data_IF_373434633001
#
_entry.id   IF_373434633001
#
_cell.length_a   1.000
_cell.length_b   1.000
_cell.length_c   1.000
_cell.angle_alpha   90.00
_cell.angle_beta   90.00
_cell.angle_gamma   90.00
#
_symmetry.space_group_name_H-M   'P 1'
#
loop_
_entity.id
_entity.type
_entity.pdbx_description
1 polymer ?
#
# COMPACT_ATOMS: atom_id res chain seq x y z
N UNK A 1 -39.20 -10.93 -0.80
CA UNK A 1 -38.25 -11.51 -0.86
C UNK A 1 -37.77 -11.69 -1.67
N UNK A 2 -36.30 -11.15 -2.35
CA UNK A 2 -35.94 -11.64 -3.16
C UNK A 2 -34.30 -12.15 -2.39
N UNK A 3 -34.40 -13.78 -2.67
CA UNK A 3 -33.39 -14.17 -2.73
C UNK A 3 -32.16 -13.81 -3.47
N UNK A 4 -31.56 -12.85 -2.75
CA UNK A 4 -30.33 -11.84 -3.89
C UNK A 4 -28.96 -12.71 -2.98
N UNK A 5 -28.19 -13.49 -4.06
CA UNK A 5 -26.36 -13.75 -4.36
C UNK A 5 -26.12 -14.37 -2.21
N UNK A 6 -25.88 -15.39 -2.48
CA UNK A 6 -24.97 -16.83 -1.42
C UNK A 6 -23.78 -17.01 -2.46
N UNK A 7 -23.65 -16.74 -3.45
CA UNK A 7 -22.22 -17.40 -4.33
C UNK A 7 -21.64 -15.90 -4.78
N UNK A 8 -21.19 -15.13 -3.87
CA UNK A 8 -20.09 -14.57 -4.41
C UNK A 8 -18.69 -14.66 -4.27
N UNK A 9 -17.97 -15.31 -4.64
CA UNK A 9 -16.60 -15.80 -4.23
C UNK A 9 -16.08 -14.87 -3.44
N UNK A 10 -15.76 -15.63 -1.94
CA UNK A 10 -15.07 -14.44 -1.20
C UNK A 10 -13.47 -14.33 -1.49
N UNK A 11 -13.32 -13.04 -1.45
CA UNK A 11 -12.35 -12.73 -2.33
C UNK A 11 -11.17 -12.71 -1.45
N UNK A 12 -10.42 -14.01 -0.89
CA UNK A 12 -10.01 -14.68 0.20
C UNK A 12 -8.34 -14.46 -0.32
N UNK A 13 -7.40 -14.43 0.30
CA UNK A 13 -5.94 -14.98 0.25
C UNK A 13 -5.64 -16.22 -0.06
N UNK A 14 -5.49 -16.97 -1.60
CA UNK A 14 -5.02 -18.14 -1.19
C UNK A 14 -4.62 -18.91 -0.19
N UNK A 15 -3.50 -17.94 0.60
CA UNK A 15 -2.76 -18.29 1.86
C UNK A 15 -3.13 -18.55 2.98
N UNK A 16 -4.55 -18.11 3.32
CA UNK A 16 -5.65 -18.07 3.92
C UNK A 16 -6.57 -19.08 3.68
N UNK A 17 -6.83 -19.39 2.53
CA UNK A 17 -7.78 -20.89 2.29
C UNK A 17 -7.48 -21.76 2.12
N UNK A 18 -6.16 -22.03 2.42
CA UNK A 18 -5.45 -23.13 2.24
C UNK A 18 -4.37 -23.13 3.31
N UNK A 19 -4.57 -23.99 4.18
CA UNK A 19 -3.22 -23.97 5.42
C UNK A 19 -2.50 -24.86 4.93
N UNK A 20 -2.16 -24.88 3.78
CA UNK A 20 -0.82 -26.07 3.36
C UNK A 20 -0.42 -25.06 1.79
N UNK A 21 -0.52 -23.83 1.78
CA UNK A 21 -0.30 -23.46 0.79
C UNK A 21 1.23 -22.97 0.90
N UNK A 22 2.23 -22.93 -0.13
CA UNK A 22 3.55 -22.92 -0.46
C UNK A 22 3.85 -22.24 -1.56
N UNK A 23 4.88 -21.74 -1.31
CA UNK A 23 5.24 -20.41 -2.59
C UNK A 23 6.67 -21.19 -2.72
N UNK A 24 7.04 -21.58 -3.63
CA UNK A 24 8.74 -22.11 -4.31
C UNK A 24 9.24 -21.40 -5.42
N UNK A 25 10.04 -21.82 -5.80
CA UNK A 25 10.68 -21.00 -7.24
C UNK A 25 10.66 -21.38 -8.07
N UNK A 26 10.61 -20.90 -9.30
CA UNK A 26 11.31 -21.09 -10.49
C UNK A 26 12.28 -20.83 -10.97
N UNK A 27 13.46 -21.15 -11.73
CA UNK A 27 14.96 -21.09 -12.62
C UNK A 27 14.66 -21.13 -14.01
N UNK A 28 14.45 -19.78 -14.41
CA UNK A 28 14.35 -19.28 -16.16
C UNK A 28 15.51 -19.19 -16.33
N UNK A 29 15.88 -20.36 -17.94
CA UNK A 29 16.99 -19.81 -18.02
C UNK A 29 16.42 -18.97 -19.44
N UNK A 30 16.79 -17.81 -20.07
CA UNK A 30 16.71 -16.94 -21.07
C UNK A 30 17.22 -17.51 -22.58
N UNK A 31 18.79 -18.03 -22.12
CA UNK A 31 19.47 -18.59 -23.30
C UNK A 31 18.85 -19.98 -23.66
N UNK A 32 18.50 -20.63 -23.19
CA UNK A 32 18.21 -21.96 -23.56
C UNK A 32 16.53 -22.75 -23.27
N UNK A 33 15.92 -21.79 -23.12
CA UNK A 33 14.29 -21.61 -22.54
C UNK A 33 14.04 -22.49 -21.39
N UNK A 34 15.20 -23.10 -20.58
CA UNK A 34 14.86 -23.76 -19.53
C UNK A 34 14.35 -23.69 -18.43
N UNK A 35 13.26 -24.33 -17.63
CA UNK A 35 12.42 -24.09 -16.66
C UNK A 35 12.59 -24.90 -15.93
N UNK A 36 12.96 -24.95 -14.59
CA UNK A 36 13.57 -26.01 -13.44
C UNK A 36 12.82 -25.46 -11.87
N UNK A 37 12.05 -26.07 -11.37
CA UNK A 37 12.11 -25.81 -9.93
C UNK A 37 13.35 -26.00 -9.11
N UNK A 38 13.10 -24.92 -8.18
CA UNK A 38 13.95 -24.63 -6.91
C UNK A 38 14.07 -26.06 -6.24
N UNK A 39 14.93 -26.97 -5.44
CA UNK A 39 14.33 -28.20 -4.53
C UNK A 39 15.36 -27.33 -3.29
N UNK A 40 16.55 -26.93 -3.43
CA UNK A 40 17.73 -26.55 -2.50
C UNK A 40 18.76 -25.48 -3.26
N UNK A 41 18.98 -24.44 -2.30
CA UNK A 41 19.54 -23.31 -2.29
C UNK A 41 21.21 -23.34 -1.94
N UNK A 42 21.77 -23.67 -2.09
CA UNK A 42 23.39 -23.60 -1.49
C UNK A 42 24.20 -22.43 -1.69
N UNK A 43 24.97 -22.15 -0.57
CA UNK A 43 26.00 -21.34 -0.62
C UNK A 43 27.19 -21.31 -0.26
N UNK A 44 28.59 -21.78 -0.79
CA UNK A 44 29.44 -22.25 -0.25
C UNK A 44 30.64 -21.20 -0.10
N UNK A 45 30.98 -20.44 0.82
CA UNK A 45 31.58 -18.48 0.50
C UNK A 45 30.91 -18.14 -0.63
N UNK A 46 31.76 -17.81 -1.45
CA UNK A 46 30.99 -16.71 -2.71
C UNK A 46 30.63 -17.59 -4.05
N UNK A 47 30.42 -19.31 -4.10
CA UNK A 47 29.83 -20.00 -4.53
C UNK A 47 28.35 -19.81 -4.22
N UNK A 48 27.13 -19.75 -5.27
CA UNK A 48 25.85 -19.84 -5.16
C UNK A 48 25.36 -20.92 -6.14
N UNK A 49 25.20 -22.11 -5.45
CA UNK A 49 24.00 -22.89 -7.06
C UNK A 49 22.66 -22.95 -6.05
N UNK A 50 21.85 -22.81 -6.97
CA UNK A 50 20.55 -23.54 -6.76
C UNK A 50 20.34 -24.44 -7.24
N UNK A 51 20.22 -25.77 -6.58
CA UNK A 51 19.87 -27.39 -7.15
C UNK A 51 18.18 -27.35 -7.54
N UNK A 52 18.10 -28.22 -8.61
CA UNK A 52 16.45 -27.73 -9.39
C UNK A 52 16.59 -29.15 -9.40
N UNK A 53 15.06 -29.59 -10.25
CA UNK A 53 14.30 -30.51 -10.15
C UNK A 53 13.19 -30.23 -11.81
N UNK A 54 12.77 -31.29 -12.01
CA UNK A 54 11.49 -31.00 -13.03
C UNK A 54 10.44 -30.40 -12.86
N UNK A 55 9.84 -29.32 -12.99
CA UNK A 55 8.73 -28.38 -12.47
C UNK A 55 7.37 -29.11 -12.51
N UNK A 56 7.21 -30.75 -12.73
CA UNK A 56 6.28 -31.11 -12.89
C UNK A 56 5.43 -31.93 -11.40
N UNK A 57 3.77 -31.90 -11.37
CA UNK A 57 4.02 -32.14 -10.10
C UNK A 57 3.44 -33.31 -9.46
N UNK A 58 4.39 -34.10 -9.68
CA UNK A 58 5.00 -35.86 -9.20
C UNK A 58 6.24 -35.32 -8.44
N UNK A 59 6.99 -34.19 -8.89
CA UNK A 59 8.21 -33.65 -7.71
C UNK A 59 7.89 -32.08 -6.67
N UNK A 60 6.40 -31.74 -6.84
CA UNK A 60 6.27 -31.15 -5.92
C UNK A 60 6.72 -31.51 -4.44
N UNK A 61 6.68 -32.73 -3.44
CA UNK A 61 7.18 -32.61 -2.47
C UNK A 61 8.68 -32.57 -2.16
N UNK A 62 9.21 -32.17 -3.56
CA UNK A 62 10.68 -31.61 -3.53
C UNK A 62 11.33 -30.42 -3.77
N UNK A 63 10.12 -29.64 -4.40
CA UNK A 63 10.41 -27.88 -4.04
C UNK A 63 10.17 -27.46 -3.34
N UNK A 64 11.53 -26.39 -3.21
CA UNK A 64 11.88 -25.41 -2.37
C UNK A 64 10.39 -25.13 -1.58
N UNK A 65 10.80 -24.47 -0.47
CA UNK A 65 9.73 -23.97 0.80
C UNK A 65 10.20 -22.59 1.27
N UNK A 66 9.47 -21.98 0.46
CA UNK A 66 10.17 -20.03 0.30
C UNK A 66 9.64 -19.43 1.62
N UNK A 67 9.68 -19.61 2.89
CA UNK A 67 9.72 -19.11 4.18
C UNK A 67 10.55 -18.22 4.77
N UNK A 68 11.56 -17.61 3.91
CA UNK A 68 12.66 -16.47 4.68
C UNK A 68 12.86 -15.54 3.20
N UNK A 69 12.28 -14.38 3.28
CA UNK A 69 12.25 -14.13 1.92
C UNK A 69 13.48 -12.98 2.05
N UNK A 70 13.98 -12.36 2.98
CA UNK A 70 15.39 -12.12 3.19
C UNK A 70 16.34 -12.65 2.67
N UNK A 71 16.05 -13.94 3.29
CA UNK A 71 17.10 -14.90 3.20
C UNK A 71 17.57 -15.40 1.77
N UNK A 72 16.84 -15.34 0.77
CA UNK A 72 16.24 -15.91 -0.34
C UNK A 72 16.65 -14.83 -0.85
N UNK A 73 16.71 -13.56 -0.75
CA UNK A 73 16.22 -12.43 -1.50
C UNK A 73 18.55 -12.09 -1.57
N UNK A 74 19.13 -11.80 -0.80
CA UNK A 74 20.14 -12.36 -0.03
C UNK A 74 20.94 -13.22 -1.37
N UNK A 75 20.97 -14.70 -1.28
CA UNK A 75 20.60 -15.50 -2.08
C UNK A 75 20.76 -15.38 -3.32
N UNK A 76 19.94 -14.64 -4.01
CA UNK A 76 19.21 -14.33 -5.42
C UNK A 76 20.02 -13.52 -5.76
N UNK A 77 20.76 -12.06 -4.60
CA UNK A 77 21.55 -11.42 -4.97
C UNK A 77 23.23 -11.57 -5.09
N UNK A 78 23.70 -12.26 -4.52
CA UNK A 78 24.46 -13.53 -4.99
C UNK A 78 24.62 -14.50 -5.96
N UNK A 79 23.74 -15.26 -6.49
CA UNK A 79 23.27 -16.24 -7.29
C UNK A 79 24.06 -15.14 -9.09
N UNK A 80 23.17 -14.02 -9.17
CA UNK A 80 22.80 -13.13 -10.50
C UNK A 80 24.14 -11.81 -10.30
N UNK A 81 25.07 -12.08 -9.28
CA UNK A 81 26.64 -11.59 -9.23
C UNK A 81 27.88 -12.57 -9.69
N UNK A 82 27.33 -13.78 -10.17
CA UNK A 82 27.93 -14.70 -10.83
C UNK A 82 27.85 -14.42 -12.45
N UNK A 83 28.91 -14.35 -13.39
CA UNK A 83 29.31 -13.87 -15.15
C UNK A 83 28.18 -14.79 -15.72
N UNK A 84 28.28 -16.35 -15.02
CA UNK A 84 27.44 -17.42 -16.05
C UNK A 84 25.95 -17.50 -15.16
N UNK A 85 25.57 -16.68 -14.36
CA UNK A 85 24.12 -16.42 -13.50
C UNK A 85 23.35 -15.66 -14.53
N UNK A 86 24.05 -14.62 -15.48
CA UNK A 86 23.69 -13.11 -16.30
C UNK A 86 21.79 -13.37 -17.19
N UNK A 87 21.86 -14.80 -17.67
CA UNK A 87 20.68 -15.67 -18.39
C UNK A 87 19.64 -15.87 -17.41
N UNK A 88 19.92 -15.90 -16.32
CA UNK A 88 18.69 -16.66 -15.25
C UNK A 88 17.74 -15.63 -14.49
N UNK A 89 16.81 -16.52 -14.33
CA UNK A 89 15.59 -15.54 -13.80
C UNK A 89 14.94 -16.59 -12.88
N UNK A 90 14.77 -15.74 -11.63
CA UNK A 90 14.00 -16.68 -10.66
C UNK A 90 12.68 -16.10 -10.69
N UNK A 91 11.76 -16.85 -10.82
CA UNK A 91 10.17 -16.48 -10.32
C UNK A 91 9.51 -17.13 -9.15
N UNK A 92 8.86 -16.27 -8.80
CA UNK A 92 8.37 -17.05 -7.07
C UNK A 92 6.77 -17.23 -7.28
N UNK A 93 6.09 -18.57 -7.41
CA UNK A 93 5.28 -19.06 -7.71
C UNK A 93 4.30 -20.39 -6.41
N UNK A 94 2.95 -20.08 -6.33
CA UNK A 94 2.51 -21.38 -5.23
C UNK A 94 2.92 -22.64 -5.95
N UNK A 95 3.15 -23.38 -5.44
CA UNK A 95 3.80 -24.92 -5.83
C UNK A 95 2.82 -25.65 -6.30
N UNK A 96 1.91 -25.52 -6.24
CA UNK A 96 0.80 -26.31 -7.20
C UNK A 96 0.33 -25.63 -8.45
N UNK A 97 0.81 -24.27 -8.95
CA UNK A 97 0.96 -23.57 -10.08
C UNK A 97 2.32 -23.71 -10.62
N UNK A 98 3.25 -24.32 -10.14
CA UNK A 98 5.03 -24.15 -10.57
C UNK A 98 4.50 -25.19 -12.18
N UNK A 99 4.00 -26.15 -12.50
CA UNK A 99 3.67 -26.69 -13.76
C UNK A 99 3.25 -26.20 -14.71
N UNK A 100 1.86 -25.37 -14.46
CA UNK A 100 1.20 -24.44 -15.13
C UNK A 100 2.13 -23.29 -15.60
N UNK A 101 2.60 -22.38 -14.74
CA UNK A 101 3.63 -21.33 -15.11
C UNK A 101 4.92 -21.82 -15.88
N UNK A 102 5.32 -23.14 -15.57
CA UNK A 102 6.95 -23.93 -16.64
C UNK A 102 5.99 -23.74 -17.77
N UNK A 103 5.40 -24.37 -18.06
CA UNK A 103 4.61 -24.77 -19.55
C UNK A 103 4.39 -23.67 -20.33
N UNK A 104 3.35 -22.15 -19.44
CA UNK A 104 3.61 -20.85 -20.01
C UNK A 104 4.61 -20.30 -20.96
N UNK A 105 6.25 -20.63 -19.42
CA UNK A 105 7.03 -19.74 -19.90
C UNK A 105 8.26 -20.96 -20.81
N UNK A 106 8.21 -22.35 -21.60
CA UNK A 106 8.53 -22.59 -22.40
C UNK A 106 8.37 -22.13 -23.77
N UNK A 107 7.13 -21.84 -24.28
CA UNK A 107 6.59 -21.54 -24.98
C UNK A 107 7.63 -20.04 -25.80
N UNK A 108 8.03 -19.38 -24.57
CA UNK A 108 9.40 -18.33 -25.09
C UNK A 108 10.30 -19.06 -25.76
N UNK A 109 10.43 -20.36 -25.54
CA UNK A 109 11.72 -21.10 -26.16
C UNK A 109 11.57 -20.87 -27.65
N UNK A 110 10.49 -21.07 -27.80
CA UNK A 110 10.00 -21.05 -29.65
C UNK A 110 9.69 -19.88 -30.01
N UNK A 111 8.88 -19.30 -29.21
CA UNK A 111 8.58 -17.86 -29.50
C UNK A 111 8.58 -16.69 -28.57
N UNK A 112 9.78 -15.94 -28.62
CA UNK A 112 9.94 -15.12 -27.73
C UNK A 112 9.42 -13.68 -27.30
N UNK A 113 8.33 -13.54 -28.71
CA UNK A 113 7.32 -12.67 -28.50
C UNK A 113 6.07 -13.65 -27.72
N UNK A 114 5.73 -14.58 -27.12
CA UNK A 114 4.58 -15.16 -26.81
C UNK A 114 4.06 -14.59 -25.86
N UNK A 115 2.64 -14.13 -26.53
CA UNK A 115 1.76 -13.05 -24.90
C UNK A 115 2.04 -14.00 -23.33
N UNK A 116 1.30 -15.28 -23.35
CA UNK A 116 1.17 -15.73 -22.38
C UNK A 116 2.48 -16.31 -21.72
N UNK A 117 3.56 -16.28 -22.44
CA UNK A 117 5.20 -16.62 -21.54
C UNK A 117 5.43 -15.31 -21.26
N UNK A 118 5.54 -14.36 -21.97
CA UNK A 118 5.74 -13.04 -21.56
C UNK A 118 5.17 -12.43 -20.13
N UNK A 119 3.38 -12.92 -20.30
CA UNK A 119 2.63 -12.47 -19.22
C UNK A 119 3.10 -13.21 -18.29
N UNK A 120 3.58 -14.55 -18.18
CA UNK A 120 3.94 -15.41 -17.00
C UNK A 120 5.19 -14.83 -16.38
N UNK A 121 6.42 -14.69 -17.60
CA UNK A 121 7.27 -14.29 -16.91
C UNK A 121 7.18 -12.81 -16.19
N UNK A 122 6.23 -12.02 -16.18
CA UNK A 122 6.29 -10.95 -15.95
C UNK A 122 5.76 -10.68 -14.72
N UNK A 123 4.55 -11.42 -14.76
CA UNK A 123 3.42 -11.85 -13.29
C UNK A 123 4.35 -13.01 -12.04
N UNK A 124 5.59 -12.89 -12.20
CA UNK A 124 6.33 -14.28 -11.09
C UNK A 124 7.99 -13.95 -10.94
N UNK A 125 8.00 -13.33 -12.16
CA UNK A 125 9.38 -13.10 -11.89
C UNK A 125 9.59 -11.94 -10.39
N UNK A 126 10.43 -12.63 -9.96
CA UNK A 126 11.20 -11.81 -8.56
C UNK A 126 12.24 -11.70 -8.36
N UNK A 127 12.69 -10.36 -7.78
CA UNK A 127 14.33 -9.76 -8.01
C UNK A 127 14.36 -9.96 -6.48
N UNK A 128 15.90 -10.33 -6.09
CA UNK A 128 16.50 -9.60 -4.57
C UNK A 128 15.98 -8.43 -3.60
N UNK A 129 15.47 -7.48 -4.29
CA UNK A 129 14.84 -5.95 -4.28
C UNK A 129 13.53 -6.18 -3.96
N UNK A 130 12.51 -7.25 -4.62
CA UNK A 130 11.58 -7.22 -4.07
C UNK A 130 11.58 -8.02 -2.45
N UNK A 131 12.10 -9.36 -2.92
CA UNK A 131 12.58 -10.39 -1.46
C UNK A 131 12.91 -9.61 -0.34
N UNK A 132 14.12 -8.51 -0.21
CA UNK A 132 14.24 -7.97 0.74
C UNK A 132 13.62 -6.83 1.44
N UNK A 133 13.03 -6.68 0.52
CA UNK A 133 11.52 -5.83 1.10
C UNK A 133 10.57 -6.18 1.81
N UNK A 134 10.21 -7.56 1.89
CA UNK A 134 9.59 -8.71 2.86
C UNK A 134 9.58 -8.28 4.23
N UNK A 135 9.07 -7.76 5.34
CA UNK A 135 9.10 -7.49 6.68
C UNK A 135 8.58 -8.79 7.59
N UNK A 136 7.17 -9.19 6.45
CA UNK A 136 6.60 -10.21 7.80
C UNK A 136 6.63 -11.38 6.66
N UNK A 137 7.20 -12.48 6.46
CA UNK A 137 6.84 -13.79 5.83
C UNK A 137 5.35 -14.31 5.93
N UNK A 138 4.96 -14.70 4.81
CA UNK A 138 3.36 -14.95 5.09
C UNK A 138 3.61 -16.42 6.34
N UNK A 139 4.09 -17.10 6.42
CA UNK A 139 3.83 -18.47 7.70
C UNK A 139 3.77 -17.39 8.84
N UNK A 140 4.57 -16.48 8.82
CA UNK A 140 4.28 -15.43 10.08
C UNK A 140 3.08 -14.78 10.76
N UNK A 141 2.30 -14.83 9.72
CA UNK A 141 1.20 -14.00 9.66
C UNK A 141 0.15 -14.07 10.39
N UNK A 142 0.01 -15.58 10.98
CA UNK A 142 -1.13 -15.95 11.71
C UNK A 142 -2.62 -16.02 11.16
N UNK A 143 -2.55 -16.10 9.92
CA UNK A 143 -3.71 -16.43 8.73
C UNK A 143 -4.87 -17.14 9.48
N UNK A 144 -4.30 -18.36 9.87
CA UNK A 144 -5.34 -19.47 10.16
C UNK A 144 -5.96 -18.60 11.45
N UNK A 145 -5.41 -17.93 12.27
CA UNK A 145 -5.91 -17.38 13.68
C UNK A 145 -6.83 -16.27 13.17
N UNK A 146 -6.54 -15.51 12.32
CA UNK A 146 -7.00 -14.55 11.50
C UNK A 146 -8.75 -14.62 10.96
N UNK A 147 -8.45 -15.95 9.99
CA UNK A 147 -9.54 -17.20 9.57
C UNK A 147 -10.90 -17.44 10.76
N UNK A 148 -10.51 -17.90 11.92
CA UNK A 148 -10.94 -18.48 13.19
C UNK A 148 -11.68 -17.12 13.86
N UNK A 149 -11.27 -15.81 13.91
CA UNK A 149 -11.81 -14.78 14.16
C UNK A 149 -12.54 -13.93 13.31
N UNK A 150 -12.85 -14.93 12.05
CA UNK A 150 -13.85 -14.17 11.32
C UNK A 150 -13.63 -13.08 10.41
N UNK A 151 -11.99 -13.41 10.25
CA UNK A 151 -11.57 -12.09 9.29
C UNK A 151 -10.45 -12.71 8.07
N UNK A 152 -11.57 -12.47 6.93
CA UNK A 152 -11.39 -12.47 5.52
C UNK A 152 -10.01 -11.49 5.11
N UNK A 153 -8.72 -12.29 5.31
CA UNK A 153 -7.56 -11.26 4.56
C UNK A 153 -7.90 -11.51 2.92
N UNK A 154 -8.01 -10.04 2.45
CA UNK A 154 -7.42 -9.93 0.76
C UNK A 154 -5.95 -10.22 0.59
N UNK A 155 -5.46 -10.87 -0.93
CA UNK A 155 -4.26 -10.58 -1.38
C UNK A 155 -3.72 -9.48 -1.27
N UNK A 156 -4.43 -8.20 -1.64
CA UNK A 156 -3.93 -6.70 -1.33
C UNK A 156 -3.70 -6.95 0.04
N UNK A 157 -4.31 -6.90 1.20
CA UNK A 157 -4.02 -6.77 2.10
C UNK A 157 -2.96 -7.59 2.91
N UNK A 158 -2.87 -8.76 2.24
CA UNK A 158 -1.60 -9.53 3.11
C UNK A 158 -0.51 -8.92 2.28
N UNK A 159 -0.24 -8.62 0.83
CA UNK A 159 1.07 -8.17 0.37
C UNK A 159 1.42 -6.76 1.42
N UNK A 160 0.08 -5.83 1.64
CA UNK A 160 0.87 -4.64 2.74
C UNK A 160 1.05 -5.30 4.04
N UNK A 161 0.77 -6.11 4.39
CA UNK A 161 1.24 -6.61 5.75
C UNK A 161 2.36 -7.19 5.71
N UNK A 162 2.85 -8.01 4.42
CA UNK A 162 4.05 -8.34 4.36
C UNK A 162 5.25 -7.34 4.22
N UNK A 163 4.48 -6.21 3.43
CA UNK A 163 5.53 -4.98 3.52
C UNK A 163 5.52 -3.98 4.50
N UNK A 164 4.78 -4.73 5.33
CA UNK A 164 5.27 -3.78 6.79
C UNK A 164 4.04 -2.40 6.52
N UNK A 165 3.29 -2.06 5.61
CA UNK A 165 2.41 -1.13 5.21
C UNK A 165 1.57 -1.08 5.83
N UNK A 166 0.85 0.22 6.31
CA UNK A 166 -0.47 0.39 6.88
C UNK A 166 -2.17 -0.76 6.19
N UNK A 167 -2.59 -1.28 6.92
CA UNK A 167 -3.83 -1.83 6.18
C UNK A 167 -5.17 -1.12 6.11
N UNK A 168 -5.82 -0.87 5.15
CA UNK A 168 -7.13 0.42 5.34
C UNK A 168 -8.03 -0.65 5.21
N UNK A 169 -8.45 -1.75 5.32
CA UNK A 169 -9.34 -2.84 4.82
C UNK A 169 -10.14 -2.89 6.91
N UNK A 170 -10.99 -2.93 7.12
CA UNK A 170 -11.67 -2.74 8.76
C UNK A 170 -12.50 -4.36 8.46
N UNK A 171 -12.27 -5.09 9.61
CA UNK A 171 -12.66 -6.16 9.50
C UNK A 171 -13.43 -6.07 10.77
N UNK A 172 -15.03 -6.29 10.47
CA UNK A 172 -15.93 -6.99 11.85
C UNK A 172 -15.57 -7.85 12.52
N UNK A 173 -15.08 -7.73 13.93
CA UNK A 173 -14.46 -8.67 15.05
C UNK A 173 -15.72 -8.18 16.20
N UNK A 174 -15.79 -9.70 16.33
CA UNK A 174 -16.73 -10.15 17.58
C UNK A 174 -15.85 -11.30 18.56
N UNK A 175 -14.95 -10.50 19.72
CA UNK A 175 -14.25 -11.39 20.53
C UNK A 175 -14.76 -11.91 22.02
N UNK A 176 -15.02 -12.49 22.39
CA UNK A 176 -15.56 -13.01 23.92
C UNK A 176 -13.88 -13.05 24.71
N UNK A 177 -13.90 -12.28 25.29
CA UNK A 177 -12.64 -12.62 26.34
C UNK A 177 -13.69 -12.43 28.22
N UNK A 178 -13.68 -13.95 28.35
CA UNK A 178 -14.41 -14.02 29.48
C UNK A 178 -16.47 -13.70 29.66
N UNK A 179 -16.53 -13.06 30.25
CA UNK A 179 -17.73 -12.70 30.06
C UNK A 179 -17.92 -10.91 29.22
N UNK A 180 -16.70 -10.60 29.14
CA UNK A 180 -16.50 -9.68 28.31
C UNK A 180 -16.88 -9.69 26.62
N UNK A 181 -17.64 -9.09 25.85
CA UNK A 181 -18.23 -9.21 24.72
C UNK A 181 -17.64 -7.96 24.10
N UNK A 182 -15.99 -7.93 23.28
CA UNK A 182 -16.03 -6.91 22.14
C UNK A 182 -16.34 -7.03 20.65
N UNK A 183 -16.71 -5.86 20.23
CA UNK A 183 -17.43 -6.28 19.07
C UNK A 183 -17.09 -4.73 17.90
N UNK A 184 -16.63 -4.54 16.97
CA UNK A 184 -15.95 -3.63 16.19
C UNK A 184 -14.87 -3.76 15.16
N UNK A 185 -15.21 -2.67 14.27
CA UNK A 185 -14.13 -2.19 13.07
C UNK A 185 -12.99 -2.23 13.36
N UNK A 186 -11.99 -3.28 13.00
CA UNK A 186 -10.35 -2.86 13.03
C UNK A 186 -9.77 -3.49 11.75
N UNK A 187 -8.69 -2.67 11.88
CA UNK A 187 -7.78 -3.16 10.55
C UNK A 187 -6.41 -3.87 11.35
N UNK A 188 -5.58 -4.19 10.41
CA UNK A 188 -4.61 -5.60 11.00
C UNK A 188 -3.18 -4.51 10.73
N UNK A 189 -2.95 -4.94 11.74
CA UNK A 189 -1.42 -4.25 11.71
C UNK A 189 -0.29 -5.43 12.41
N UNK A 190 0.78 -5.84 11.48
CA UNK A 190 1.72 -6.79 12.21
C UNK A 190 3.16 -6.13 12.54
N UNK A 191 3.31 -6.88 13.84
CA UNK A 191 4.58 -5.98 14.44
C UNK A 191 4.90 -7.28 14.92
N UNK A 192 6.36 -6.70 15.45
CA UNK A 192 7.60 -7.97 16.30
C UNK A 192 7.23 -7.09 17.83
N UNK A 193 7.11 -8.48 18.89
CA UNK A 193 6.88 -8.15 19.81
C UNK A 193 8.26 -8.09 20.48
N UNK A 194 8.27 -7.86 22.09
CA UNK A 194 9.41 -7.76 22.54
C UNK A 194 10.34 -9.18 22.53
N UNK A 195 10.00 -10.45 22.29
CA UNK A 195 10.83 -11.88 21.70
C UNK A 195 11.46 -11.83 20.31
N UNK A 196 11.01 -10.88 19.63
CA UNK A 196 11.00 -10.63 17.88
C UNK A 196 9.71 -11.21 16.89
N UNK A 197 9.25 -11.74 17.91
CA UNK A 197 7.94 -13.03 17.52
C UNK A 197 6.82 -12.19 16.38
N UNK A 198 6.64 -12.38 15.42
CA UNK A 198 5.25 -11.75 15.12
C UNK A 198 4.37 -11.85 15.19
N UNK A 199 3.45 -10.62 15.38
CA UNK A 199 2.28 -10.76 15.68
C UNK A 199 1.62 -9.96 15.01
N UNK A 200 0.24 -10.02 14.94
CA UNK A 200 -0.81 -9.40 13.91
C UNK A 200 -2.22 -8.72 15.20
N UNK A 201 -1.84 -7.46 14.98
CA UNK A 201 -2.85 -5.88 16.47
C UNK A 201 -3.95 -6.06 15.52
N UNK A 202 -4.85 -5.60 16.25
CA UNK A 202 -6.31 -5.20 16.19
C UNK A 202 -6.27 -3.93 15.99
N UNK A 203 -6.18 -3.03 15.08
CA UNK A 203 -6.23 -1.66 15.26
C UNK A 203 -7.80 -1.21 15.47
N UNK A 204 -8.31 -0.45 15.92
CA UNK A 204 -9.45 0.44 16.22
C UNK A 204 -9.03 1.51 15.56
N UNK A 205 -10.74 2.14 14.72
CA UNK A 205 -10.48 2.94 14.03
C UNK A 205 -10.84 4.52 15.18
N UNK A 206 -10.00 5.29 14.97
CA UNK A 206 -10.38 6.98 15.95
C UNK A 206 -11.10 7.73 15.54
N UNK A 207 -12.39 8.44 16.14
CA UNK A 207 -12.89 9.43 15.51
C UNK A 207 -12.17 10.75 14.80
N UNK A 208 -10.83 10.90 15.63
CA UNK A 208 -9.95 12.17 15.53
C UNK A 208 -8.47 11.16 15.40
N UNK A 209 -7.62 12.28 15.19
CA UNK A 209 -6.22 11.97 14.47
C UNK A 209 -5.99 11.60 15.86
N UNK A 210 -4.98 10.99 15.70
CA UNK A 210 -4.20 10.07 16.84
C UNK A 210 -3.15 11.49 17.58
N UNK A 211 -2.80 12.56 16.51
CA UNK A 211 -2.12 13.56 16.93
C UNK A 211 -3.11 14.83 17.81
N UNK A 212 -4.00 14.69 17.87
CA UNK A 212 -5.15 15.47 19.00
C UNK A 212 -5.15 14.45 19.98
N UNK A 213 -4.55 13.63 20.76
CA UNK A 213 -4.37 12.59 22.18
C UNK A 213 -3.46 13.97 23.15
N UNK A 214 -3.82 14.10 24.38
CA UNK A 214 -3.54 15.08 25.13
C UNK A 214 -1.35 14.97 25.01
N UNK A 215 -1.08 13.45 25.19
CA UNK A 215 0.02 13.10 25.11
C UNK A 215 0.77 13.82 23.49
N UNK A 216 0.48 13.83 22.50
CA UNK A 216 0.78 14.45 21.03
C UNK A 216 0.59 15.59 20.54
N UNK A 217 -0.44 16.53 21.40
CA UNK A 217 -1.32 17.69 20.88
C UNK A 217 -0.09 18.88 20.56
N UNK A 218 0.81 18.79 21.45
CA UNK A 218 2.12 19.56 21.30
C UNK A 218 3.50 19.57 20.67
N UNK A 219 3.53 18.20 20.28
CA UNK A 219 4.24 17.78 18.95
C UNK A 219 4.38 17.67 17.83
N UNK A 220 2.96 18.11 16.79
CA UNK A 220 3.04 18.60 15.97
C UNK A 220 2.58 20.23 15.86
N UNK A 221 3.18 20.51 14.59
CA UNK A 221 3.00 21.93 13.94
C UNK A 221 1.69 21.83 13.23
N UNK A 222 0.95 23.18 13.03
CA UNK A 222 -0.22 23.28 12.30
C UNK A 222 0.34 22.58 11.19
N UNK A 223 1.13 22.73 10.11
CA UNK A 223 1.80 22.59 8.82
C UNK A 223 2.09 20.70 8.74
N UNK A 224 2.24 20.22 9.60
CA UNK A 224 2.30 18.94 10.08
C UNK A 224 1.14 18.19 9.82
N UNK A 225 0.52 18.83 10.60
CA UNK A 225 -1.03 18.32 11.00
C UNK A 225 -2.01 18.52 9.27
N UNK A 226 -1.84 19.37 9.05
CA UNK A 226 -2.46 19.37 7.54
C UNK A 226 -1.66 18.15 6.65
N UNK A 227 -0.46 18.55 6.56
CA UNK A 227 0.22 17.54 5.69
C UNK A 227 -0.54 16.00 6.16
N UNK A 228 -0.61 15.45 6.97
CA UNK A 228 -1.23 14.25 8.00
C UNK A 228 -2.31 14.17 7.38
N UNK A 229 -3.29 14.88 7.24
CA UNK A 229 -4.65 15.03 7.23
C UNK A 229 -5.03 14.99 5.52
N UNK A 230 -4.09 15.50 4.40
CA UNK A 230 -3.70 15.44 3.30
C UNK A 230 -3.35 13.69 2.99
N UNK A 231 -3.00 12.85 3.83
CA UNK A 231 -2.00 11.41 3.42
C UNK A 231 -0.54 11.84 3.20
N UNK A 232 -0.16 12.50 3.80
CA UNK A 232 1.06 12.79 3.59
C UNK A 232 2.24 12.68 4.57
N UNK A 233 3.47 12.62 4.37
CA UNK A 233 4.20 12.52 5.65
C UNK A 233 5.00 13.72 5.38
N UNK A 234 5.08 14.40 6.73
CA UNK A 234 5.76 15.28 7.13
C UNK A 234 7.07 15.28 6.86
N UNK A 235 7.76 16.46 6.38
CA UNK A 235 9.48 16.98 6.02
C UNK A 235 10.05 16.52 7.27
N UNK A 236 10.22 15.94 8.55
CA UNK A 236 10.64 15.92 9.69
C UNK A 236 10.74 14.76 10.35
N UNK A 237 11.77 14.26 11.21
CA UNK A 237 11.29 13.02 12.03
C UNK A 237 10.59 13.51 13.87
N UNK A 238 9.92 12.41 13.86
CA UNK A 238 9.33 12.77 15.79
C UNK A 238 10.03 11.61 16.27
N UNK A 239 10.39 11.87 17.73
CA UNK A 239 10.61 10.64 18.70
C UNK A 239 9.73 10.02 19.11
N UNK A 240 9.25 8.80 18.47
CA UNK A 240 8.10 8.46 18.49
C UNK A 240 8.14 7.01 19.62
N UNK A 241 7.69 6.12 20.58
CA UNK A 241 7.77 5.41 21.49
C UNK A 241 6.91 3.99 20.47
N UNK A 242 7.61 3.26 20.17
CA UNK A 242 7.07 1.53 19.86
C UNK A 242 5.84 1.53 20.30
N UNK A 243 4.93 1.28 20.31
CA UNK A 243 3.36 1.04 20.65
C UNK A 243 3.57 -0.10 21.39
N UNK A 244 4.77 -1.48 21.32
CA UNK A 244 4.66 -2.79 21.91
C UNK A 244 6.27 -2.37 22.78
N UNK A 245 6.84 -1.81 22.36
CA UNK A 245 8.37 -2.22 23.27
C UNK A 245 8.36 -0.99 24.28
N UNK A 246 7.82 0.32 24.21
CA UNK A 246 8.37 1.54 24.97
C UNK A 246 9.24 2.43 24.16
N UNK A 247 9.94 1.32 23.33
CA UNK A 247 11.30 2.17 23.18
C UNK A 247 10.84 3.55 22.46
N UNK A 248 12.26 4.47 22.15
CA UNK A 248 11.92 5.33 21.71
C UNK A 248 12.96 5.90 20.65
N UNK A 249 12.24 6.13 19.43
CA UNK A 249 13.34 6.07 18.10
C UNK A 249 12.73 7.53 17.23
N UNK A 250 13.68 7.57 16.55
CA UNK A 250 13.38 8.54 15.33
C UNK A 250 12.57 7.98 14.13
N UNK A 251 11.74 8.89 13.97
CA UNK A 251 10.15 8.23 13.17
C UNK A 251 9.97 9.09 12.40
N UNK A 252 9.55 8.68 10.58
CA UNK A 252 8.62 9.66 9.91
C UNK A 252 6.91 8.93 10.74
N UNK A 253 6.49 9.74 10.54
CA UNK A 253 5.05 9.69 11.04
C UNK A 253 4.20 10.21 10.10
N UNK A 254 2.56 9.46 9.71
CA UNK A 254 1.60 9.91 9.16
C UNK A 254 0.59 9.42 9.70
N UNK A 255 -0.61 9.72 9.28
CA UNK A 255 -1.82 8.76 9.52
C UNK A 255 -2.17 7.42 8.30
N UNK A 256 -2.64 6.21 9.32
CA UNK A 256 -4.02 5.58 8.60
C UNK A 256 -4.73 6.29 7.78
N UNK A 257 -5.14 6.29 6.78
CA UNK A 257 -6.77 7.16 6.11
C UNK A 257 -7.68 6.10 7.18
N UNK A 258 -7.34 5.07 7.01
CA UNK A 258 -8.79 4.19 7.92
C UNK A 258 -8.79 4.18 9.20
N UNK A 259 -7.74 4.85 9.84
CA UNK A 259 -8.12 4.23 11.30
C UNK A 259 -7.34 5.55 12.19
N UNK A 260 -7.44 6.78 11.03
CA UNK A 260 -7.02 7.76 12.09
C UNK A 260 -5.40 7.76 13.25
N UNK A 261 -5.03 6.25 13.47
CA UNK A 261 -3.62 5.61 14.02
C UNK A 261 -2.55 6.56 13.24
N UNK A 262 -1.49 6.54 14.29
CA UNK A 262 -0.08 6.79 13.55
C UNK A 262 0.23 5.74 12.74
N UNK A 263 1.06 6.04 11.75
CA UNK A 263 1.77 5.23 10.87
C UNK A 263 3.42 5.40 11.15
N UNK A 264 4.27 4.72 11.95
CA UNK A 264 5.79 5.13 12.49
C UNK A 264 6.35 4.18 11.24
N UNK A 265 7.43 4.83 11.20
CA UNK A 265 8.11 4.05 9.82
C UNK A 265 9.96 4.58 10.99
N UNK A 266 10.81 3.83 11.61
CA UNK A 266 11.61 4.59 12.20
C UNK A 266 12.95 4.39 10.93
N UNK A 267 14.04 5.53 11.42
CA UNK A 267 14.97 5.81 10.59
C UNK A 267 15.58 5.08 10.19
N UNK A 268 15.92 4.26 11.09
CA UNK A 268 16.78 3.10 10.84
C UNK A 268 16.48 1.93 9.67
N UNK A 269 15.28 1.70 9.51
CA UNK A 269 14.32 0.67 8.72
C UNK A 269 14.45 1.76 7.10
N UNK A 270 14.82 3.42 7.34
CA UNK A 270 15.25 3.89 5.54
C UNK A 270 16.12 3.50 5.07
N UNK A 271 16.26 3.03 3.15
CA UNK A 271 17.25 3.18 2.98
C UNK A 271 17.78 4.30 2.41
N UNK A 272 19.26 4.57 2.66
CA UNK A 272 19.93 5.82 1.84
C UNK A 272 19.56 5.47 0.21
N UNK A 273 19.05 6.84 0.00
CA UNK A 273 18.75 7.13 -1.41
C UNK A 273 19.61 8.34 -2.27
N UNK A 274 20.60 7.19 -2.99
CA UNK A 274 22.05 7.98 -3.62
C UNK A 274 21.22 8.28 -4.77
N UNK A 275 20.44 8.01 -5.77
CA UNK A 275 20.28 8.48 -7.20
C UNK A 275 18.51 7.98 -6.71
N UNK A 276 17.88 9.21 -7.37
CA UNK A 276 16.46 9.10 -7.38
C UNK A 276 16.44 9.12 -9.55
N UNK A 277 15.68 8.57 -9.94
CA UNK A 277 15.08 8.14 -11.54
C UNK A 277 16.30 8.84 -11.76
N UNK A 278 17.46 8.35 -12.23
CA UNK A 278 18.43 8.58 -12.87
C UNK A 278 19.40 9.22 -12.22
N UNK A 279 18.69 10.69 -11.44
CA UNK A 279 19.74 11.73 -10.95
C UNK A 279 20.49 11.22 -9.53
N UNK A 280 21.76 11.33 -9.98
CA UNK A 280 22.91 11.16 -8.41
C UNK A 280 22.66 12.68 -7.48
N UNK A 281 22.42 12.18 -6.34
CA UNK A 281 21.72 12.82 -5.15
C UNK A 281 22.94 13.86 -4.93
N UNK A 282 23.26 14.83 -4.61
CA UNK A 282 24.21 15.27 -3.68
C UNK A 282 24.31 14.84 -2.24
N UNK A 283 25.60 15.42 -1.27
CA UNK A 283 25.62 14.83 -0.41
C UNK A 283 24.76 15.86 0.46
N UNK A 284 24.84 16.67 0.39
CA UNK A 284 23.50 17.84 1.20
C UNK A 284 21.75 17.11 1.26
N UNK A 285 21.58 16.83 -0.02
CA UNK A 285 20.55 16.33 -0.50
C UNK A 285 20.27 15.21 0.43
N UNK A 286 21.23 14.16 0.37
CA UNK A 286 21.31 13.29 0.88
C UNK A 286 21.11 13.34 2.91
N UNK A 287 22.22 13.95 3.17
CA UNK A 287 22.05 14.56 4.24
C UNK A 287 20.39 14.79 4.98
N UNK A 288 20.08 15.92 4.33
CA UNK A 288 18.59 16.95 4.25
C UNK A 288 17.45 15.03 4.20
N UNK A 289 17.58 14.63 3.20
CA UNK A 289 17.04 13.23 3.48
C UNK A 289 16.76 12.46 4.97
N UNK A 290 17.88 12.18 4.65
CA UNK A 290 18.72 11.63 6.29
C UNK A 290 18.08 12.15 7.21
N UNK A 291 17.82 13.40 7.53
CA UNK A 291 17.28 13.97 8.51
C UNK A 291 15.60 13.85 8.89
N UNK A 292 14.66 13.28 7.98
CA UNK A 292 13.66 13.54 7.15
C UNK A 292 13.13 14.27 6.32
N UNK A 293 13.86 15.33 6.23
CA UNK A 293 13.22 16.43 5.06
C UNK A 293 13.51 16.54 3.60
N UNK A 294 12.35 16.75 3.08
CA UNK A 294 12.50 16.88 1.51
C UNK A 294 13.52 17.33 0.78
N UNK A 295 14.02 17.21 -0.31
CA UNK A 295 15.10 17.65 -1.26
C UNK A 295 14.29 17.60 -2.91
N UNK A 296 14.63 19.08 -3.26
CA UNK A 296 14.31 19.26 -4.81
C UNK A 296 15.12 18.20 -5.49
N UNK A 297 15.02 17.61 -6.47
CA UNK A 297 15.52 17.04 -7.41
C UNK A 297 15.47 17.47 -8.77
N UNK A 298 16.53 17.54 -9.94
CA UNK A 298 15.92 18.32 -11.13
C UNK A 298 16.68 17.27 -12.35
N UNK A 299 16.20 17.48 -13.25
CA UNK A 299 16.90 16.42 -14.33
C UNK A 299 16.42 14.80 -14.74
N UNK A 300 15.06 15.14 -14.03
CA UNK A 300 14.68 13.38 -14.41
C UNK A 300 14.23 13.05 -15.40
N UNK A 301 14.58 12.44 -16.25
CA UNK A 301 14.03 12.26 -17.82
C UNK A 301 13.27 11.11 -17.98
N UNK A 302 11.72 10.94 -18.23
CA UNK A 302 11.48 10.24 -18.62
C UNK A 302 11.57 8.74 -19.49
N UNK A 303 10.98 7.83 -19.31
CA UNK A 303 11.63 6.22 -19.93
C UNK A 303 11.06 6.95 -21.33
N UNK A 304 12.33 6.92 -22.47
CA UNK A 304 12.35 6.34 -23.62
C UNK A 304 11.50 7.51 -24.23
N UNK A 305 11.46 8.98 -23.33
CA UNK A 305 11.32 10.31 -24.22
C UNK A 305 12.16 11.58 -23.63
N UNK A 306 11.91 12.88 -24.34
CA UNK A 306 12.81 13.86 -24.13
C UNK A 306 12.31 14.85 -23.28
N UNK A 307 11.11 14.27 -22.66
CA UNK A 307 10.59 14.99 -21.46
C UNK A 307 11.15 14.74 -20.06
N UNK A 308 11.83 15.83 -19.77
CA UNK A 308 12.41 15.71 -18.37
C UNK A 308 11.86 16.72 -17.34
N UNK A 309 11.91 16.01 -15.90
CA UNK A 309 10.55 16.62 -14.82
C UNK A 309 11.78 16.82 -13.75
N UNK A 310 11.19 17.82 -13.08
CA UNK A 310 11.68 18.08 -11.30
C UNK A 310 10.60 18.14 -10.46
N UNK A 311 11.18 17.90 -9.27
CA UNK A 311 9.85 17.88 -7.92
C UNK A 311 10.90 17.97 -6.75
N UNK A 312 9.79 17.52 -5.77
CA UNK A 312 10.28 16.91 -4.30
C UNK A 312 10.66 16.27 -3.88
N UNK A 313 11.21 15.77 -3.64
CA UNK A 313 11.77 14.06 -3.11
C UNK A 313 11.93 14.29 -1.56
N UNK A 314 10.59 12.69 -0.78
CA UNK A 314 10.80 12.49 0.29
C UNK A 314 10.48 11.35 0.83
N UNK A 315 10.48 10.69 1.62
CA UNK A 315 10.01 9.19 2.14
C UNK A 315 9.14 9.37 2.44
N UNK A 316 8.22 8.29 1.91
CA UNK A 316 6.27 8.52 2.28
C UNK A 316 6.41 7.58 3.46
N UNK A 317 5.76 7.66 4.53
CA UNK A 317 5.68 6.48 5.16
C UNK A 317 4.47 5.10 5.02
N UNK A 318 3.72 5.90 4.57
CA UNK A 318 2.65 5.08 3.99
C UNK A 318 2.98 3.95 2.71
N UNK A 319 4.15 4.30 1.75
CA UNK A 319 4.31 3.73 1.27
C UNK A 319 5.69 2.87 1.42
N UNK A 320 6.24 3.60 1.86
CA UNK A 320 7.52 3.15 2.88
C UNK A 320 8.37 3.51 1.74
N UNK A 321 8.29 4.40 0.64
CA UNK A 321 9.02 4.59 -0.63
C UNK A 321 9.29 6.00 -0.27
N UNK A 322 10.75 6.10 -1.46
CA UNK A 322 10.55 7.84 -1.62
C UNK A 322 9.78 8.22 -2.80
N UNK A 323 9.13 9.44 -2.62
CA UNK A 323 8.00 9.87 -3.90
C UNK A 323 8.44 11.58 -4.26
N UNK A 324 8.29 11.32 -5.35
CA UNK A 324 8.45 13.07 -5.37
C UNK A 324 6.94 13.08 -5.47
N UNK A 325 7.45 14.28 -4.94
CA UNK A 325 5.67 15.77 -5.53
C UNK A 325 6.03 16.81 -5.94
N UNK A 326 5.04 18.20 -6.44
CA UNK A 326 5.32 19.29 -6.73
C UNK A 326 6.30 19.49 -8.32
N UNK A 327 5.81 18.05 -9.07
CA UNK A 327 5.98 17.80 -10.47
C UNK A 327 6.23 19.14 -11.31
N UNK A 328 6.94 19.20 -11.85
CA UNK A 328 7.31 20.37 -13.23
C UNK A 328 7.89 19.71 -14.34
N UNK A 329 7.49 19.82 -15.38
CA UNK A 329 7.91 18.76 -16.57
C UNK A 329 7.96 20.16 -17.71
N UNK A 330 9.68 19.52 -18.10
CA UNK A 330 10.11 20.43 -19.13
C UNK A 330 9.16 21.28 -20.21
N UNK A 331 7.87 20.37 -20.61
CA UNK A 331 7.00 20.48 -21.89
C UNK A 331 5.50 19.85 -20.94
N UNK A 332 3.96 20.28 -21.61
CA UNK A 332 3.34 19.90 -21.40
C UNK A 332 2.93 18.31 -21.39
N UNK A 333 3.31 17.85 -20.28
CA UNK A 333 2.62 16.30 -19.86
C UNK A 333 1.33 16.06 -19.29
N UNK A 334 0.56 14.92 -20.34
CA UNK A 334 -0.40 14.22 -20.13
C UNK A 334 -0.24 12.83 -19.86
N UNK A 335 0.22 12.64 -18.71
CA UNK A 335 0.10 10.90 -18.10
C UNK A 335 -0.34 10.30 -19.11
N UNK A 336 -0.08 8.72 -19.69
CA UNK A 336 -0.56 8.10 -20.68
C UNK A 336 -1.71 7.46 -20.42
N UNK A 337 -1.65 7.24 -18.46
CA UNK A 337 -2.79 6.77 -18.44
C UNK A 337 -4.00 6.92 -18.07
N UNK A 338 -3.75 8.53 -18.04
CA UNK A 338 -5.01 9.53 -18.43
C UNK A 338 -5.35 9.19 -19.81
N UNK A 339 -4.26 9.95 -20.82
CA UNK A 339 -4.86 10.17 -22.24
C UNK A 339 -5.51 9.64 -22.82
N UNK A 340 -4.81 7.61 -22.38
CA UNK A 340 -5.88 6.47 -23.27
C UNK A 340 -7.29 6.33 -22.70
N UNK A 341 -7.84 7.52 -21.79
CA UNK A 341 -8.96 7.22 -21.20
C UNK A 341 -9.98 8.32 -21.96
N UNK A 342 -9.05 9.71 -22.37
CA UNK A 342 -9.90 10.83 -23.46
C UNK A 342 -9.68 10.39 -24.49
N UNK A 343 -10.76 10.86 -25.29
CA UNK A 343 -11.38 11.06 -26.80
C UNK A 343 -10.65 12.82 -26.87
N UNK A 344 -10.76 13.09 -28.32
CA UNK A 344 -9.98 14.23 -28.77
C UNK A 344 -10.73 15.29 -28.34
N UNK A 345 -11.94 14.91 -27.68
CA UNK A 345 -12.80 16.73 -27.34
C UNK A 345 -12.09 16.70 -25.81
N UNK A 346 -12.05 15.14 -25.08
CA UNK A 346 -11.47 15.50 -23.78
C UNK A 346 -10.62 15.90 -24.02
N UNK A 347 -9.88 15.60 -24.46
CA UNK A 347 -7.92 16.20 -24.86
C UNK A 347 -8.12 17.67 -24.98
N UNK A 348 -8.69 17.89 -25.91
CA UNK A 348 -8.45 19.46 -26.55
C UNK A 348 -9.25 20.64 -25.21
N UNK A 349 -10.08 19.76 -24.36
CA UNK A 349 -10.56 20.48 -23.00
C UNK A 349 -9.43 20.55 -22.27
N UNK A 350 -9.09 19.51 -21.78
CA UNK A 350 -8.09 19.49 -20.44
C UNK A 350 -6.38 20.50 -20.72
N UNK A 351 -6.49 20.73 -22.23
CA UNK A 351 -5.31 21.09 -22.95
C UNK A 351 -6.04 22.79 -22.63
N UNK A 352 -7.61 23.17 -22.56
CA UNK A 352 -7.62 24.68 -22.73
C UNK A 352 -7.61 25.25 -21.05
N UNK A 353 -7.79 26.50 -20.79
CA UNK A 353 -7.53 27.21 -19.96
C UNK A 353 -8.68 26.66 -18.54
N UNK A 354 -9.92 26.56 -18.95
CA UNK A 354 -11.00 25.85 -18.62
C UNK A 354 -11.00 24.26 -18.16
N UNK A 355 -10.34 23.77 -18.31
CA UNK A 355 -10.47 22.24 -18.24
C UNK A 355 -11.31 21.26 -18.47
N UNK A 356 -11.32 20.02 -18.35
CA UNK A 356 -12.31 18.98 -18.33
C UNK A 356 -12.92 18.97 -16.90
N UNK A 357 -14.20 19.03 -16.85
CA UNK A 357 -15.24 18.75 -15.80
C UNK A 357 -15.74 17.63 -15.63
N UNK A 358 -15.12 16.75 -15.28
CA UNK A 358 -15.18 15.49 -15.47
C UNK A 358 -16.49 14.92 -14.66
N UNK A 359 -17.12 15.53 -13.96
CA UNK A 359 -18.68 15.20 -13.07
C UNK A 359 -19.56 15.59 -14.65
N UNK A 360 -19.17 16.20 -15.48
CA UNK A 360 -20.00 15.89 -16.70
C UNK A 360 -19.86 15.22 -17.53
N UNK A 361 -19.11 13.87 -17.65
CA UNK A 361 -18.71 13.13 -18.73
C UNK A 361 -19.55 11.72 -18.10
N UNK A 362 -20.42 11.75 -18.36
CA UNK A 362 -20.99 10.43 -17.81
C UNK A 362 -21.59 9.55 -19.32
N UNK A 363 -21.20 9.81 -20.19
CA UNK A 363 -21.06 8.83 -21.12
C UNK A 363 -20.04 7.90 -21.60
N UNK A 364 -18.73 8.77 -21.24
CA UNK A 364 -17.27 8.45 -21.06
C UNK A 364 -16.59 8.61 -19.93
N UNK A 365 -17.07 8.51 -18.80
CA UNK A 365 -16.08 8.32 -17.56
C UNK A 365 -14.95 8.37 -17.08
N UNK A 366 -14.10 9.52 -16.93
CA UNK A 366 -12.78 9.56 -16.38
C UNK A 366 -11.93 8.87 -14.98
N UNK A 367 -11.60 7.65 -15.35
CA UNK A 367 -11.62 6.89 -13.98
C UNK A 367 -10.09 7.49 -12.73
N UNK A 368 -10.32 7.53 -11.97
CA UNK A 368 -9.22 7.70 -10.89
C UNK A 368 -8.73 6.86 -10.63
N UNK A 369 -7.23 6.61 -10.20
CA UNK A 369 -6.63 5.02 -9.73
C UNK A 369 -7.12 4.40 -8.81
N UNK A 370 -8.53 4.97 -8.37
CA UNK A 370 -9.44 3.86 -7.57
C UNK A 370 -10.38 3.11 -8.30
N UNK A 371 -10.55 3.60 -9.69
CA UNK A 371 -11.48 2.86 -10.49
C UNK A 371 -12.43 3.61 -10.69
N UNK A 372 -12.87 4.53 -9.72
CA UNK A 372 -14.01 5.58 -9.61
C UNK A 372 -13.95 6.49 -10.48
N UNK A 373 -15.51 6.97 -11.10
CA UNK A 373 -15.08 8.31 -12.22
C UNK A 373 -14.55 10.07 -10.86
N UNK A 374 -14.05 10.44 -11.68
CA UNK A 374 -13.47 11.51 -11.32
C UNK A 374 -14.48 12.62 -11.46
N UNK A 375 -15.18 12.99 -10.39
CA UNK A 375 -15.74 14.31 -9.88
C UNK A 375 -15.15 15.84 -10.02
N UNK A 376 -13.98 15.74 -10.19
CA UNK A 376 -13.06 16.98 -10.66
C UNK A 376 -12.51 17.62 -11.75
N UNK A 377 -12.27 18.98 -11.89
CA UNK A 377 -11.73 19.55 -12.89
C UNK A 377 -10.58 19.05 -13.25
N UNK A 378 -10.10 18.76 -14.38
CA UNK A 378 -8.53 18.06 -14.80
C UNK A 378 -8.23 19.42 -16.17
N UNK A 379 -6.61 20.00 -15.67
CA UNK A 379 -6.63 20.87 -16.64
C UNK A 379 -5.00 20.88 -16.73
N UNK A 380 -4.19 20.80 -17.81
CA UNK A 380 -3.03 21.39 -17.96
C UNK A 380 -2.57 22.91 -17.03
N UNK A 381 -1.68 22.34 -16.06
CA UNK A 381 -1.36 23.78 -15.24
C UNK A 381 -0.05 24.62 -16.44
N UNK A 382 -0.19 25.47 -16.44
CA UNK A 382 0.81 26.28 -17.69
C UNK A 382 2.63 26.37 -16.46
N UNK A 383 2.22 26.79 -15.58
CA UNK A 383 3.32 27.08 -14.43
C UNK A 383 4.31 25.46 -14.38
N UNK A 384 3.70 24.24 -13.95
CA UNK A 384 4.26 23.03 -14.05
C UNK A 384 4.23 22.14 -15.04
N UNK A 385 3.14 22.62 -15.74
CA UNK A 385 3.14 21.69 -17.31
C UNK A 385 2.51 20.14 -17.24
N UNK A 386 2.50 19.91 -15.85
CA UNK A 386 1.75 18.92 -15.58
C UNK A 386 0.14 18.70 -15.48
N UNK A 387 -0.77 17.87 -15.20
CA UNK A 387 -1.54 17.89 -14.92
C UNK A 387 -2.38 18.25 -13.39
N UNK A 388 -3.33 19.32 -13.33
CA UNK A 388 -3.49 19.46 -12.29
C UNK A 388 -5.23 18.97 -11.63
N UNK A 389 -5.41 17.89 -11.11
CA UNK A 389 -6.69 17.81 -10.50
C UNK A 389 -7.40 18.71 -9.30
N UNK A 390 -8.23 19.37 -9.68
CA UNK A 390 -9.16 20.26 -8.96
C UNK A 390 -10.54 20.10 -8.28
N UNK A 391 -10.44 19.83 -6.91
CA UNK A 391 -11.48 19.05 -6.20
C UNK A 391 -12.23 20.41 -5.73
N UNK A 392 -11.68 21.52 -6.13
CA UNK A 392 -12.33 22.67 -5.07
C UNK A 392 -14.36 22.89 -5.29
N UNK A 393 -14.48 22.42 -6.32
CA UNK A 393 -16.22 22.66 -6.60
C UNK A 393 -16.80 21.30 -5.78
N UNK A 394 -15.89 20.12 -5.75
CA UNK A 394 -16.37 19.00 -4.51
C UNK A 394 -16.35 19.37 -3.34
N UNK A 395 -15.29 19.69 -2.76
CA UNK A 395 -14.88 20.39 -1.26
C UNK A 395 -15.90 21.70 -1.04
N UNK A 396 -16.57 22.22 -1.79
CA UNK A 396 -17.50 23.43 -1.63
C UNK A 396 -18.84 22.67 -1.25
N UNK A 397 -19.46 21.59 -2.31
CA UNK A 397 -20.19 21.34 -2.34
C UNK A 397 -20.48 20.00 -0.96
N UNK A 398 -19.37 19.69 -0.39
CA UNK A 398 -19.59 19.01 0.60
C UNK A 398 -19.34 19.55 2.34
N UNK A 399 -18.91 20.99 1.64
CA UNK A 399 -19.08 21.40 3.38
C UNK A 399 -20.76 22.66 3.30
N UNK A 400 -21.11 22.47 2.34
CA UNK A 400 -22.44 22.69 2.24
C UNK A 400 -23.38 21.82 2.97
N UNK A 401 -23.65 20.11 2.14
CA UNK A 401 -24.05 19.37 2.60
C UNK A 401 -23.88 18.99 3.95
N UNK A 402 -23.12 19.07 4.89
CA UNK A 402 -22.23 19.25 5.80
C UNK A 402 -23.10 20.05 6.60
N UNK A 403 -22.93 21.03 6.86
CA UNK A 403 -22.95 22.51 7.38
C UNK A 403 -25.15 22.15 7.35
N UNK A 404 -25.95 22.02 5.98
CA UNK A 404 -27.31 21.99 5.69
C UNK A 404 -27.73 20.04 6.72
N UNK A 405 -27.26 19.32 6.60
CA UNK A 405 -27.01 17.99 7.55
C UNK A 405 -27.15 18.13 9.18
N UNK A 406 -26.33 19.52 9.68
CA UNK A 406 -25.96 20.15 11.11
C UNK A 406 -27.31 20.51 11.45
N UNK A 407 -27.69 21.76 10.42
CA UNK A 407 -28.99 22.92 10.59
C UNK A 407 -29.98 21.70 10.75
N UNK A 408 -30.18 20.33 9.52
CA UNK A 408 -31.37 19.72 9.89
C UNK A 408 -31.63 18.95 11.13
N UNK A 409 -30.53 18.91 12.02
CA UNK A 409 -30.89 17.68 13.44
C UNK A 409 -30.83 19.18 13.87
N UNK A 410 -30.95 20.27 14.06
CA UNK A 410 -31.03 21.47 15.36
C UNK A 410 -32.20 21.48 15.43
N UNK A 411 -33.11 21.70 13.95
CA UNK A 411 -34.18 21.87 14.21
C UNK A 411 -35.38 20.54 14.26
N UNK A 412 -35.02 19.35 14.52
CA UNK A 412 -35.53 17.95 15.54
C UNK A 412 -35.82 18.19 17.08
N UNK A 413 -35.02 19.01 17.41
CA UNK A 413 -35.26 18.39 19.25
C UNK A 413 -37.35 18.92 19.47
N UNK A 414 -37.62 17.86 20.56
CA UNK A 414 -38.91 18.23 20.62
C UNK A 414 -38.89 19.15 21.71
N UNK A 415 -40.20 20.35 21.62
CA UNK A 415 -40.32 20.63 22.70
C UNK A 415 -40.36 19.98 24.02
N UNK A 416 -39.98 20.50 24.95
CA UNK A 416 -39.97 20.08 26.29
C UNK A 416 -41.40 20.63 26.83
N UNK A 417 -42.38 19.81 27.06
CA UNK A 417 -43.85 20.31 27.97
C UNK A 417 -43.09 20.62 29.15
N UNK A 418 -43.86 22.00 29.47
CA UNK A 418 -43.71 22.68 31.04
C UNK A 418 -44.62 21.53 32.24
N UNK A 419 -43.80 21.31 33.36
CA UNK A 419 -44.49 21.04 34.53
C UNK A 419 -45.63 21.94 35.12
N UNK A 420 -46.88 21.03 35.13
CA UNK A 420 -47.27 21.59 36.06
C UNK A 420 -47.44 21.89 37.32
N UNK A 421 -47.53 23.29 38.27
CA UNK A 421 -47.25 23.41 39.66
C UNK A 421 -48.27 22.56 40.95
N UNK A 422 -47.84 21.46 41.25
CA UNK A 422 -48.22 20.73 42.57
C UNK A 422 -48.37 21.28 43.60
N UNK A 423 -49.68 21.34 44.14
CA UNK A 423 -49.78 22.06 45.06
C UNK A 423 -49.47 21.58 46.99
N UNK A 424 -49.38 22.59 47.99
CA UNK A 424 -48.24 22.39 49.26
C UNK A 424 -49.38 21.23 50.07
N UNK A 425 -48.92 19.96 50.10
CA UNK A 425 -50.21 19.23 51.37
C UNK A 425 -49.49 19.77 52.79
N UNK A 426 -50.36 19.92 53.61
CA UNK A 426 -50.15 20.42 54.90
C UNK A 426 -49.27 19.39 55.66
N UNK A 427 -48.25 20.76 56.69
CA UNK A 427 -47.86 20.66 57.61
C UNK A 427 -49.30 20.83 58.70
N UNK A 428 -49.23 20.07 59.93
CA UNK A 428 -49.87 20.17 61.06
C UNK A 428 -48.86 20.08 62.36
N UNK A 429 -48.71 20.94 62.70
CA UNK A 429 -47.80 20.61 64.48
C UNK A 429 -48.68 20.27 64.96
N UNK A 430 -48.19 20.08 66.61
CA UNK A 430 -48.72 19.97 67.98
C UNK A 430 -47.10 20.91 68.16
#
# INVERSE_FOLDING_TARGET
MPEENLNQPINQAPEQADPTYKETLLLYNEQNGAVEAVSELKQEGRQYKAITTSPLTANKPAFFDLRNSSAVGAFIKGFLSQENAKPFHFLKVAADKASEVAQSLLRLADNPKDPEGLKALNDHRVTSYQLERVKFDTQDLHLQELKEMGVVVTPKELEAMKLGLPTTELHNISLKVGDLSVAGEFALRPFRDQNGDVQVGLESALARPEFEREEFRMMFTASDKEQMLSGKTPDRLYEMPNPHTGEKEWCYVTLNPATNRFVTVPRREVPELRFFNGVRLTDAQQENLASGSRVQVEGCTMRNGDITYSGKVGFDALTREYRMTDYRYSKPYIPESLSKQLDERQLAAVKSPEGLDCSKEKARPILGRNGKPLSCIIRLNPRTNGVDYDFTNLRRQEQQASQSKQQGQEQKQPQKQEPTPEAPSRGRKR
#
